data_IF_870463237989
#
_entry.id   IF_870463237989
#
_cell.length_a   1.000
_cell.length_b   1.000
_cell.length_c   1.000
_cell.angle_alpha   90.00
_cell.angle_beta   90.00
_cell.angle_gamma   90.00
#
_symmetry.space_group_name_H-M   'P 1'
#
loop_
_entity.id
_entity.type
_entity.pdbx_description
1 polymer ?
#
# COMPACT_ATOMS: atom_id res chain seq x y z
N UNK A 1 14.63 4.90 16.12
CA UNK A 1 13.97 4.47 14.80
C UNK A 1 12.72 4.49 15.80
N UNK A 2 11.32 4.88 15.58
CA UNK A 2 10.23 4.64 16.67
C UNK A 2 9.44 3.26 16.28
N UNK A 3 9.27 3.10 17.47
CA UNK A 3 8.94 1.63 17.51
C UNK A 3 7.81 1.28 17.32
N UNK A 4 7.58 0.43 15.70
CA UNK A 4 6.21 0.89 14.98
C UNK A 4 5.28 0.58 16.17
N UNK A 5 4.20 1.10 16.54
CA UNK A 5 3.33 0.21 17.02
C UNK A 5 2.27 -0.16 16.39
N UNK A 6 2.44 -2.24 16.45
CA UNK A 6 1.72 -2.53 15.63
C UNK A 6 0.86 -3.38 16.75
N UNK A 7 -0.81 -2.80 16.35
CA UNK A 7 -1.58 -3.94 17.13
C UNK A 7 -1.51 -5.32 17.51
N UNK A 8 -1.79 -5.77 18.49
CA UNK A 8 -1.78 -6.78 19.18
C UNK A 8 -2.75 -7.95 17.85
N UNK A 9 -1.73 -8.83 17.31
CA UNK A 9 -2.47 -9.73 16.33
C UNK A 9 -3.12 -10.87 17.20
N UNK A 10 -2.63 -11.11 18.05
CA UNK A 10 -3.42 -12.39 18.84
C UNK A 10 -3.20 -11.87 20.16
N UNK A 11 -4.75 -12.13 20.67
CA UNK A 11 -4.96 -11.66 22.49
C UNK A 11 -5.56 -13.05 22.96
N UNK A 12 -5.01 -13.87 23.99
CA UNK A 12 -5.74 -14.73 24.57
C UNK A 12 -5.75 -16.25 23.56
N UNK A 13 -4.65 -16.38 22.71
CA UNK A 13 -5.03 -17.35 21.77
C UNK A 13 -5.70 -17.13 20.58
N UNK A 14 -6.30 -16.42 20.11
CA UNK A 14 -7.25 -16.01 19.25
C UNK A 14 -6.89 -14.98 18.03
N UNK A 15 -6.75 -14.81 16.67
CA UNK A 15 -6.29 -14.03 16.11
C UNK A 15 -7.22 -12.79 15.97
N UNK A 16 -6.86 -11.75 16.31
CA UNK A 16 -7.24 -10.19 16.52
C UNK A 16 -7.73 -9.58 15.05
N UNK A 17 -9.12 -9.95 14.90
CA UNK A 17 -9.68 -9.59 13.23
C UNK A 17 -10.14 -8.09 14.23
N UNK A 18 -9.83 -6.63 13.70
CA UNK A 18 -10.37 -5.14 13.52
C UNK A 18 -11.12 -5.27 12.73
N UNK A 19 -11.50 -5.84 11.54
CA UNK A 19 -12.82 -5.72 10.29
C UNK A 19 -14.02 -6.55 10.45
N UNK A 20 -14.40 -6.70 11.53
CA UNK A 20 -15.57 -7.67 12.09
C UNK A 20 -16.58 -6.83 10.89
N UNK A 21 -17.51 -7.82 9.83
CA UNK A 21 -18.45 -7.13 9.69
C UNK A 21 -19.71 -6.96 9.69
N UNK A 22 -20.69 -6.54 10.05
CA UNK A 22 -22.09 -6.36 10.34
C UNK A 22 -22.93 -7.62 9.75
N UNK A 23 -23.72 -8.22 10.29
CA UNK A 23 -24.93 -8.91 9.79
C UNK A 23 -25.32 -8.23 8.41
N UNK A 24 -25.89 -8.77 7.60
CA UNK A 24 -26.32 -8.37 6.24
C UNK A 24 -27.80 -7.60 6.04
N UNK A 25 -28.06 -7.05 6.12
CA UNK A 25 -29.66 -6.32 6.34
C UNK A 25 -30.23 -6.75 5.11
N UNK A 26 -31.86 -7.53 4.97
CA UNK A 26 -32.16 -8.33 3.95
C UNK A 26 -32.51 -7.24 2.79
N UNK A 27 -33.10 -6.03 2.97
CA UNK A 27 -33.48 -5.03 2.17
C UNK A 27 -32.53 -3.93 1.64
N UNK A 28 -31.17 -3.93 2.77
CA UNK A 28 -30.55 -2.62 2.63
C UNK A 28 -29.14 -3.40 2.45
N UNK A 29 -28.35 -4.35 1.44
CA UNK A 29 -27.50 -4.90 1.19
C UNK A 29 -26.61 -4.34 0.89
N UNK A 30 -27.05 -3.16 -0.30
CA UNK A 30 -25.63 -2.28 -0.89
C UNK A 30 -26.20 -0.84 -0.65
N UNK A 31 -25.34 0.03 -0.70
CA UNK A 31 -25.52 1.52 -0.48
C UNK A 31 -24.87 2.56 -1.47
N UNK A 32 -25.51 3.40 -1.83
CA UNK A 32 -24.92 4.55 -2.81
C UNK A 32 -24.57 5.53 -1.85
N UNK A 33 -23.02 5.80 -2.00
CA UNK A 33 -22.36 7.37 -1.00
C UNK A 33 -21.92 8.07 -2.08
N UNK A 34 -21.75 9.18 -1.65
CA UNK A 34 -21.11 9.82 -2.83
C UNK A 34 -19.83 10.90 -1.78
N UNK A 35 -18.23 10.37 -2.54
CA UNK A 35 -16.81 11.23 -1.50
C UNK A 35 -16.82 12.40 -2.55
N UNK A 36 -16.63 13.15 -1.36
CA UNK A 36 -16.12 14.54 -2.12
C UNK A 36 -14.77 14.86 -0.76
N UNK A 37 -13.43 14.58 -1.71
CA UNK A 37 -12.03 14.30 -1.75
C UNK A 37 -11.50 15.64 -2.12
N UNK A 38 -11.28 16.72 -1.20
CA UNK A 38 -11.11 18.08 -1.72
C UNK A 38 -9.49 18.07 -2.03
N UNK A 39 -8.76 17.04 -1.92
CA UNK A 39 -7.37 16.07 -2.28
C UNK A 39 -6.70 16.54 -3.47
N UNK A 40 -7.40 15.96 -4.25
CA UNK A 40 -7.76 15.86 -5.93
C UNK A 40 -6.91 17.60 -6.42
N UNK A 41 -7.96 18.17 -5.67
CA UNK A 41 -7.76 19.65 -6.21
C UNK A 41 -7.28 20.50 -5.31
N UNK A 42 -6.81 20.71 -3.61
CA UNK A 42 -6.93 21.32 -2.97
C UNK A 42 -5.32 20.80 -2.30
N UNK A 43 -4.28 21.47 -2.58
CA UNK A 43 -3.05 21.42 -1.44
C UNK A 43 -3.43 20.57 -0.36
N UNK A 44 -3.28 19.22 0.02
CA UNK A 44 -3.65 18.40 1.32
C UNK A 44 -3.16 19.56 2.41
N UNK A 45 -4.17 19.79 3.72
CA UNK A 45 -4.74 20.69 4.46
C UNK A 45 -3.32 19.93 5.91
N UNK A 46 -3.26 18.73 5.81
CA UNK A 46 -2.22 18.74 6.87
C UNK A 46 -0.48 18.98 6.24
N UNK A 47 0.00 19.15 4.89
CA UNK A 47 0.79 19.11 4.23
C UNK A 47 1.14 21.01 4.79
N UNK A 48 -0.22 21.63 4.19
CA UNK A 48 0.29 22.98 5.24
C UNK A 48 0.46 23.11 5.98
N UNK A 49 -0.58 22.56 7.09
CA UNK A 49 -0.31 22.40 8.81
C UNK A 49 1.23 22.29 9.22
N UNK A 50 1.84 21.36 8.15
CA UNK A 50 3.06 20.90 8.47
C UNK A 50 3.80 22.37 8.36
N UNK A 51 3.76 22.57 6.63
CA UNK A 51 4.61 23.76 6.71
C UNK A 51 4.90 24.84 7.58
N UNK A 52 3.44 25.08 7.99
CA UNK A 52 3.42 26.16 9.51
C UNK A 52 3.89 26.05 10.36
N UNK A 53 3.99 24.33 10.73
CA UNK A 53 5.11 23.78 12.28
C UNK A 53 6.03 23.83 11.87
N UNK A 54 6.64 23.56 10.72
CA UNK A 54 8.12 23.83 10.52
C UNK A 54 8.62 25.50 10.35
N UNK A 55 7.88 26.40 9.67
CA UNK A 55 8.33 28.12 9.72
C UNK A 55 7.99 27.96 11.28
N UNK A 56 7.35 27.40 12.39
CA UNK A 56 7.17 27.96 13.72
C UNK A 56 8.48 27.35 14.14
N UNK A 57 9.08 26.35 13.91
CA UNK A 57 10.04 25.36 14.76
C UNK A 57 11.12 25.74 13.88
N UNK A 58 11.63 26.36 12.90
CA UNK A 58 12.67 26.23 12.22
C UNK A 58 12.97 28.15 12.65
N UNK A 59 11.95 29.16 12.49
CA UNK A 59 12.05 30.49 13.01
C UNK A 59 12.82 30.88 14.31
N UNK A 60 12.54 30.34 15.49
CA UNK A 60 13.18 30.33 16.88
C UNK A 60 13.78 30.19 17.24
N UNK A 61 14.49 28.62 16.95
CA UNK A 61 15.44 27.99 17.23
C UNK A 61 17.11 28.36 16.23
N UNK A 62 16.65 28.22 15.17
CA UNK A 62 18.07 28.36 14.38
C UNK A 62 18.38 29.07 13.86
N UNK A 63 17.88 30.08 13.31
CA UNK A 63 18.25 31.24 12.54
C UNK A 63 19.00 32.61 13.22
N UNK A 64 18.04 33.37 14.62
CA UNK A 64 18.36 34.44 15.40
C UNK A 64 19.37 33.84 16.63
N UNK A 65 19.05 32.52 17.17
CA UNK A 65 19.21 32.70 18.61
C UNK A 65 20.69 32.07 18.51
N UNK A 66 21.02 31.25 17.96
CA UNK A 66 22.33 29.94 17.88
C UNK A 66 23.58 30.96 17.63
N UNK A 67 22.72 31.55 16.56
CA UNK A 67 24.19 32.36 16.05
C UNK A 67 24.96 34.06 16.26
N UNK A 68 23.70 34.61 17.19
CA UNK A 68 23.75 35.33 18.02
C UNK A 68 24.49 35.28 18.98
N UNK A 69 23.72 34.27 19.53
CA UNK A 69 24.69 33.64 21.22
C UNK A 69 26.28 33.21 20.71
N UNK A 70 26.42 32.58 19.83
CA UNK A 70 27.83 32.02 19.45
C UNK A 70 28.53 33.85 19.05
N UNK A 71 28.07 34.30 18.48
CA UNK A 71 28.73 35.72 18.25
C UNK A 71 28.78 36.64 19.29
N UNK A 72 27.44 36.47 20.53
CA UNK A 72 28.03 37.36 21.54
C UNK A 72 29.05 36.72 22.75
N UNK A 73 28.69 35.07 22.66
CA UNK A 73 29.98 34.77 23.34
C UNK A 73 31.40 34.58 23.23
N UNK A 74 31.74 34.65 21.45
CA UNK A 74 32.98 34.84 21.32
C UNK A 74 33.21 36.57 21.67
N UNK A 75 32.59 37.58 22.04
CA UNK A 75 32.67 38.91 21.88
C UNK A 75 33.23 38.81 23.30
N UNK A 76 32.13 38.49 24.26
CA UNK A 76 32.07 38.40 25.44
C UNK A 76 33.37 37.80 25.86
N UNK A 77 33.65 36.67 25.66
CA UNK A 77 34.65 36.02 26.45
C UNK A 77 36.25 36.10 25.73
N UNK A 78 36.18 36.53 24.06
CA UNK A 78 37.40 36.20 22.85
C UNK A 78 37.84 35.64 22.77
N UNK A 79 37.04 34.41 22.87
CA UNK A 79 36.88 33.13 22.08
C UNK A 79 36.72 32.79 20.69
N UNK A 80 37.81 32.43 19.96
CA UNK A 80 37.68 31.69 18.47
C UNK A 80 36.62 30.82 18.22
N UNK A 81 35.80 31.38 17.05
CA UNK A 81 34.71 30.89 16.68
C UNK A 81 34.77 29.42 16.37
N UNK A 82 36.48 29.23 15.78
CA UNK A 82 36.31 27.73 15.81
C UNK A 82 36.65 26.45 16.65
N UNK A 83 36.73 27.47 18.04
CA UNK A 83 36.67 26.62 19.09
C UNK A 83 35.37 26.07 19.41
N UNK A 84 34.57 27.29 19.42
CA UNK A 84 33.30 27.24 19.92
C UNK A 84 32.53 26.05 19.16
N UNK A 85 32.66 26.17 17.53
CA UNK A 85 32.17 24.91 16.98
C UNK A 85 32.76 24.14 16.85
N UNK A 86 34.12 23.53 17.12
CA UNK A 86 34.68 22.44 17.93
C UNK A 86 34.01 21.71 19.00
N UNK A 87 34.02 22.38 20.00
CA UNK A 87 32.87 22.12 21.26
C UNK A 87 31.54 21.86 20.80
N UNK A 88 30.53 22.35 20.10
CA UNK A 88 29.22 22.11 19.60
C UNK A 88 29.60 20.73 18.89
N UNK A 89 30.58 20.42 18.00
CA UNK A 89 30.28 19.08 17.35
C UNK A 89 30.59 17.92 18.50
N UNK A 90 31.66 18.19 19.33
CA UNK A 90 31.81 17.54 20.46
C UNK A 90 30.55 17.28 21.22
N UNK A 91 29.89 18.31 21.68
CA UNK A 91 28.42 18.36 22.21
C UNK A 91 27.39 17.50 21.42
N UNK A 92 27.37 17.43 20.26
CA UNK A 92 26.54 16.92 19.10
C UNK A 92 26.55 15.17 18.96
N UNK A 93 27.72 15.09 19.25
CA UNK A 93 28.51 13.86 19.73
C UNK A 93 28.20 12.72 20.82
N UNK A 94 28.03 13.80 21.64
CA UNK A 94 28.05 13.37 23.03
C UNK A 94 26.49 13.01 23.33
N UNK A 95 25.89 13.61 23.01
CA UNK A 95 23.87 14.62 23.63
C UNK A 95 23.22 14.36 21.93
N UNK A 96 24.09 13.36 20.87
CA UNK A 96 23.04 12.92 19.76
C UNK A 96 22.14 12.12 19.52
N UNK A 97 21.99 11.14 20.79
CA UNK A 97 20.92 10.55 21.08
C UNK A 97 19.64 11.42 21.96
N UNK A 98 19.71 12.54 22.58
CA UNK A 98 18.71 13.23 23.28
C UNK A 98 18.42 14.49 22.41
N UNK A 99 19.33 15.08 21.35
CA UNK A 99 19.18 15.90 20.26
C UNK A 99 18.12 15.25 19.46
N UNK A 100 18.34 13.91 18.89
CA UNK A 100 17.59 12.79 17.83
C UNK A 100 16.50 12.60 18.93
N UNK A 101 16.15 12.61 20.09
CA UNK A 101 14.84 12.46 20.94
C UNK A 101 14.50 13.82 20.60
N UNK A 102 14.72 14.60 19.92
CA UNK A 102 13.36 15.51 19.30
C UNK A 102 11.97 15.34 19.68
N UNK A 103 11.37 15.63 20.58
CA UNK A 103 9.70 15.40 20.62
C UNK A 103 9.22 16.28 19.37
N UNK A 104 8.91 15.74 18.18
CA UNK A 104 8.49 16.16 16.96
C UNK A 104 7.21 16.71 17.24
N UNK A 105 6.55 15.23 17.59
CA UNK A 105 5.39 14.60 18.32
C UNK A 105 4.74 15.74 18.93
N UNK A 106 5.02 15.96 19.84
CA UNK A 106 4.22 16.51 21.18
C UNK A 106 4.36 18.06 21.17
N UNK A 107 6.12 18.50 20.00
CA UNK A 107 5.89 19.94 19.67
C UNK A 107 4.77 19.98 18.55
N UNK A 108 4.07 18.92 17.60
CA UNK A 108 3.41 19.63 16.84
C UNK A 108 1.93 19.57 17.59
N UNK A 109 1.67 18.69 18.32
CA UNK A 109 0.60 18.34 19.30
C UNK A 109 0.41 19.66 19.87
N UNK A 110 1.29 20.41 20.38
CA UNK A 110 1.40 22.07 20.84
C UNK A 110 1.11 22.85 19.83
N UNK A 111 1.29 22.54 19.31
CA UNK A 111 1.86 23.78 18.02
C UNK A 111 0.07 23.87 17.69
N UNK A 112 -0.25 22.89 17.34
CA UNK A 112 -1.87 22.36 16.81
C UNK A 112 -2.88 23.13 17.81
N UNK A 113 -2.59 22.77 19.11
CA UNK A 113 -3.25 23.15 20.26
C UNK A 113 -3.52 25.07 20.12
N UNK A 114 -2.31 25.29 20.28
CA UNK A 114 -2.25 26.81 20.17
C UNK A 114 -2.80 27.85 19.23
N UNK A 115 -2.05 27.34 17.72
CA UNK A 115 -2.41 27.85 16.26
C UNK A 115 -3.20 27.15 15.25
N UNK A 116 -4.18 25.93 15.86
CA UNK A 116 -4.93 25.80 14.89
C UNK A 116 -6.07 26.59 14.69
N UNK A 117 -6.51 27.48 14.81
CA UNK A 117 -7.39 28.52 14.41
C UNK A 117 -6.68 29.43 13.52
N UNK A 118 -5.91 29.70 13.96
CA UNK A 118 -4.53 30.61 13.02
C UNK A 118 -4.49 30.40 11.95
N UNK A 119 -4.39 28.83 11.87
CA UNK A 119 -3.39 27.96 10.80
C UNK A 119 -4.56 27.78 10.03
N UNK A 120 -5.71 27.36 10.29
CA UNK A 120 -7.01 27.00 9.95
C UNK A 120 -7.60 28.39 8.80
N UNK A 121 -7.57 29.54 9.84
CA UNK A 121 -8.10 30.86 8.79
C UNK A 121 -7.49 30.97 7.79
N UNK A 122 -5.69 30.81 8.06
CA UNK A 122 -5.00 31.78 6.90
C UNK A 122 -5.12 30.49 5.58
N UNK A 123 -5.07 29.08 6.47
CA UNK A 123 -5.88 28.09 4.89
C UNK A 123 -6.91 28.14 4.34
N UNK A 124 -7.89 28.76 4.70
CA UNK A 124 -8.99 29.00 4.64
C UNK A 124 -9.62 30.09 3.29
N UNK A 125 -8.56 31.47 3.79
CA UNK A 125 -8.15 31.96 2.53
C UNK A 125 -6.88 32.08 1.54
N UNK A 126 -6.12 30.95 1.54
CA UNK A 126 -5.45 30.70 0.60
C UNK A 126 -6.61 29.79 -0.43
N UNK A 127 -6.84 29.11 -0.25
CA UNK A 127 -8.32 28.23 -0.95
C UNK A 127 -9.54 29.03 -1.59
N UNK A 128 -9.73 30.41 -1.16
CA UNK A 128 -10.80 30.98 -1.06
C UNK A 128 -11.99 30.64 -0.69
N UNK A 129 -12.28 30.41 0.68
CA UNK A 129 -12.92 29.88 1.28
C UNK A 129 -13.59 28.34 1.08
N UNK A 130 -13.06 27.57 -0.07
CA UNK A 130 -13.99 26.31 -0.73
C UNK A 130 -13.88 25.56 0.42
N UNK A 131 -14.82 24.51 0.32
CA UNK A 131 -14.53 23.32 1.24
C UNK A 131 -13.49 22.60 1.05
N UNK A 132 -12.83 22.28 1.80
CA UNK A 132 -11.19 21.68 2.24
C UNK A 132 -11.87 20.34 3.30
N UNK A 133 -12.99 19.87 3.34
CA UNK A 133 -12.69 18.86 4.65
C UNK A 133 -13.48 18.03 3.45
N UNK A 134 -13.02 16.31 3.93
CA UNK A 134 -12.98 14.97 3.35
C UNK A 134 -14.59 14.98 3.72
N UNK A 135 -15.76 15.07 2.40
CA UNK A 135 -17.16 14.31 3.03
C UNK A 135 -17.64 13.14 2.59
N UNK A 136 -18.78 12.43 3.31
CA UNK A 136 -19.18 11.41 2.98
C UNK A 136 -20.68 11.76 2.79
N UNK A 137 -21.36 11.61 1.60
CA UNK A 137 -22.77 11.54 1.48
C UNK A 137 -23.42 10.33 1.50
N UNK A 138 -23.80 9.73 2.51
CA UNK A 138 -25.32 8.23 1.77
C UNK A 138 -26.28 8.94 1.16
N UNK A 139 -26.60 7.64 0.04
CA UNK A 139 -27.51 8.68 -0.27
C UNK A 139 -28.95 7.92 -0.17
N UNK A 140 -28.52 6.22 -0.40
CA UNK A 140 -29.76 5.28 -0.41
C UNK A 140 -29.02 4.24 -0.33
N UNK A 141 -30.20 3.51 0.21
CA UNK A 141 -29.38 2.51 0.44
C UNK A 141 -30.55 1.23 -0.32
N UNK A 142 -30.03 -0.41 -0.73
CA UNK A 142 -30.88 -0.90 -2.46
C UNK A 142 -30.57 -2.28 -1.36
N UNK A 143 -31.36 -3.18 -1.71
CA UNK A 143 -31.35 -4.77 -1.26
C UNK A 143 -30.52 -5.50 -2.60
N UNK A 144 -30.48 -5.05 -3.84
CA UNK A 144 -29.77 -5.45 -5.03
C UNK A 144 -29.21 -4.41 -5.55
N UNK A 145 -27.54 -5.35 -6.38
CA UNK A 145 -26.85 -4.00 -6.44
C UNK A 145 -27.23 -3.90 -8.22
N UNK A 146 -28.07 -4.28 -9.04
CA UNK A 146 -28.41 -4.12 -10.05
C UNK A 146 -29.55 -2.74 -9.97
N UNK A 147 -29.67 -2.81 -8.75
CA UNK A 147 -30.62 -1.61 -8.74
C UNK A 147 -30.16 -0.31 -8.25
N UNK A 148 -28.98 -0.71 -7.38
CA UNK A 148 -27.90 0.47 -6.91
C UNK A 148 -27.19 0.99 -8.44
N UNK A 149 -26.98 0.16 -9.22
CA UNK A 149 -26.33 0.09 -10.54
C UNK A 149 -27.21 1.25 -11.27
N UNK A 150 -28.50 1.10 -11.20
CA UNK A 150 -29.32 1.84 -11.89
C UNK A 150 -29.26 3.30 -11.87
N UNK A 151 -29.42 3.19 -10.23
CA UNK A 151 -29.52 4.35 -9.42
C UNK A 151 -28.87 5.16 -9.50
N UNK A 152 -27.21 4.91 -9.44
CA UNK A 152 -26.09 5.14 -9.76
C UNK A 152 -25.63 6.02 -11.33
N UNK A 153 -26.20 4.97 -12.07
CA UNK A 153 -26.03 6.01 -13.66
C UNK A 153 -27.21 7.36 -13.41
N UNK A 154 -28.15 7.36 -12.92
CA UNK A 154 -29.28 8.72 -12.56
C UNK A 154 -28.68 9.24 -11.99
N UNK A 155 -27.63 9.12 -10.90
CA UNK A 155 -27.31 9.83 -9.83
C UNK A 155 -26.09 10.65 -10.31
N UNK A 156 -25.35 10.31 -11.32
CA UNK A 156 -24.22 10.46 -12.35
C UNK A 156 -25.02 11.90 -12.90
N UNK A 157 -25.26 11.26 -13.63
CA UNK A 157 -26.32 12.68 -14.60
C UNK A 157 -26.64 13.92 -13.93
N UNK A 158 -27.17 13.43 -12.92
CA UNK A 158 -27.92 14.61 -12.02
C UNK A 158 -26.76 15.29 -11.48
N UNK A 159 -25.37 14.47 -11.04
CA UNK A 159 -24.49 14.88 -10.07
C UNK A 159 -23.27 15.01 -10.44
N UNK A 160 -22.94 15.16 -11.73
CA UNK A 160 -21.35 14.51 -12.70
C UNK A 160 -19.98 15.09 -11.91
N UNK A 161 -19.84 15.63 -10.87
CA UNK A 161 -19.17 15.89 -10.17
C UNK A 161 -19.01 15.49 -8.77
N UNK A 162 -19.86 14.70 -8.52
CA UNK A 162 -19.68 13.62 -7.49
C UNK A 162 -18.96 12.27 -7.65
N UNK A 163 -18.64 11.95 -6.69
CA UNK A 163 -17.57 10.70 -7.33
C UNK A 163 -18.66 9.49 -6.10
N UNK A 164 -19.50 8.38 -7.22
CA UNK A 164 -20.66 8.09 -6.68
C UNK A 164 -20.16 6.59 -6.47
N UNK A 165 -19.94 5.43 -5.70
CA UNK A 165 -19.47 4.49 -5.51
C UNK A 165 -20.94 3.80 -4.52
N UNK A 166 -20.55 2.24 -5.25
CA UNK A 166 -21.20 1.27 -4.63
C UNK A 166 -20.80 0.47 -3.70
N UNK A 167 -21.52 0.53 -1.86
CA UNK A 167 -20.71 -0.28 -1.22
C UNK A 167 -21.65 -1.09 -0.69
N UNK A 168 -20.90 -2.27 -0.47
CA UNK A 168 -21.93 -3.25 0.33
C UNK A 168 -22.17 -2.89 1.88
N UNK A 169 -23.20 -3.12 2.70
CA UNK A 169 -23.99 -2.66 3.90
C UNK A 169 -22.76 -3.73 4.90
N UNK A 170 -22.53 -3.02 6.18
CA UNK A 170 -21.91 -3.99 7.25
C UNK A 170 -20.18 -4.13 6.68
N UNK A 171 -19.58 -3.97 5.80
CA UNK A 171 -18.48 -4.28 5.13
C UNK A 171 -17.37 -2.59 5.41
N UNK A 172 -16.13 -2.89 5.75
CA UNK A 172 -15.06 -1.77 5.88
C UNK A 172 -14.93 -1.40 4.51
N UNK A 173 -14.99 -0.54 4.39
CA UNK A 173 -14.68 -0.02 2.74
C UNK A 173 -13.44 1.15 2.91
N UNK A 174 -12.43 1.32 1.87
CA UNK A 174 -11.70 2.32 1.84
C UNK A 174 -12.12 3.46 1.78
N UNK A 175 -11.55 4.40 1.80
CA UNK A 175 -11.99 6.10 1.81
C UNK A 175 -11.36 6.38 0.14
N UNK A 176 -12.55 6.71 -0.86
CA UNK A 176 -12.11 7.01 -2.44
C UNK A 176 -11.58 6.60 -2.66
N UNK A 177 -11.29 5.06 -2.78
CA UNK A 177 -10.64 4.51 -3.62
C UNK A 177 -10.09 4.53 -5.07
N UNK A 178 -8.81 4.20 -5.41
CA UNK A 178 -8.66 4.24 -6.51
C UNK A 178 -9.26 3.38 -7.82
N UNK A 179 -9.83 4.23 -8.74
CA UNK A 179 -10.11 3.68 -9.88
C UNK A 179 -10.39 2.29 -10.69
N UNK A 180 -8.28 1.85 -10.05
CA UNK A 180 -7.52 0.99 -11.23
C UNK A 180 -7.62 -0.13 -9.81
N UNK A 181 -8.15 0.02 -8.94
CA UNK A 181 -8.21 -1.21 -7.55
C UNK A 181 -9.60 -1.05 -7.63
N UNK A 182 -10.81 -0.70 -8.32
CA UNK A 182 -12.06 -0.82 -8.01
C UNK A 182 -12.03 -2.02 -9.28
N UNK A 183 -13.15 -2.77 -9.09
CA UNK A 183 -13.37 -4.37 -10.14
C UNK A 183 -14.32 -3.70 -11.21
N UNK A 184 -15.47 -2.62 -11.01
CA UNK A 184 -16.07 -2.39 -11.97
C UNK A 184 -16.73 -0.52 -11.48
N UNK A 185 -15.38 -0.12 -12.82
CA UNK A 185 -15.73 1.30 -12.95
C UNK A 185 -16.51 1.75 -14.10
N UNK A 186 -17.60 2.48 -14.07
CA UNK A 186 -17.80 3.35 -15.03
C UNK A 186 -17.73 5.23 -15.21
N UNK A 187 -17.56 5.28 -16.17
CA UNK A 187 -17.06 7.11 -16.47
C UNK A 187 -18.37 7.53 -17.05
N UNK A 188 -18.66 8.52 -16.72
CA UNK A 188 -19.51 9.15 -17.33
C UNK A 188 -19.64 9.26 -19.03
N UNK A 189 -18.26 9.29 -20.14
CA UNK A 189 -17.84 9.32 -21.18
C UNK A 189 -17.63 7.87 -21.44
N UNK A 190 -18.93 7.22 -22.47
CA UNK A 190 -18.77 6.53 -23.20
C UNK A 190 -17.80 5.42 -23.80
N UNK A 191 -16.81 6.40 -24.54
CA UNK A 191 -15.74 5.83 -25.13
C UNK A 191 -14.90 5.43 -24.52
N UNK A 192 -14.61 6.84 -23.18
CA UNK A 192 -13.42 5.96 -21.84
C UNK A 192 -13.96 4.62 -21.10
N UNK A 193 -15.15 4.15 -21.30
CA UNK A 193 -15.29 3.14 -20.74
C UNK A 193 -15.22 1.93 -21.68
N UNK A 194 -14.87 2.48 -22.91
CA UNK A 194 -15.17 1.55 -23.90
C UNK A 194 -13.23 1.20 -23.94
N UNK A 195 -12.66 2.16 -24.34
CA UNK A 195 -11.06 2.15 -23.81
C UNK A 195 -10.84 1.45 -22.69
N UNK A 196 -11.47 1.73 -21.68
CA UNK A 196 -10.84 1.38 -20.53
C UNK A 196 -11.30 -0.56 -20.02
N UNK A 197 -12.33 -0.64 -20.71
CA UNK A 197 -12.69 -1.80 -20.71
C UNK A 197 -11.73 -2.95 -21.70
N UNK A 198 -11.32 -2.47 -22.79
CA UNK A 198 -10.28 -3.20 -24.08
C UNK A 198 -9.14 -3.04 -22.90
N UNK A 199 -8.86 -2.26 -21.99
CA UNK A 199 -7.41 -2.06 -21.28
C UNK A 199 -7.53 -3.31 -20.95
N UNK A 200 -8.48 -3.42 -19.88
CA UNK A 200 -8.57 -4.59 -18.93
C UNK A 200 -8.81 -5.71 -19.49
N UNK A 201 -9.35 -5.97 -20.51
CA UNK A 201 -9.30 -7.36 -21.47
C UNK A 201 -7.82 -7.49 -22.18
N UNK A 202 -7.17 -6.52 -21.98
CA UNK A 202 -5.75 -6.84 -22.96
C UNK A 202 -4.75 -7.41 -21.93
N UNK A 203 -4.49 -6.54 -20.37
CA UNK A 203 -4.16 -6.63 -19.76
C UNK A 203 -4.42 -8.37 -18.91
N UNK A 204 -5.75 -8.63 -19.06
CA UNK A 204 -6.43 -10.24 -18.40
C UNK A 204 -5.78 -11.52 -19.64
N UNK A 205 -5.86 -10.47 -20.73
CA UNK A 205 -5.66 -11.82 -22.18
C UNK A 205 -4.43 -12.09 -21.91
N UNK A 206 -3.25 -11.07 -21.86
CA UNK A 206 -2.05 -10.50 -21.43
C UNK A 206 -0.98 -11.59 -20.20
N UNK A 207 -2.07 -12.18 -19.19
CA UNK A 207 -1.42 -12.51 -18.27
C UNK A 207 -1.98 -14.29 -18.65
N UNK A 208 -3.07 -14.03 -19.01
CA UNK A 208 -3.23 -15.57 -19.71
C UNK A 208 -2.67 -16.39 -20.50
N UNK A 209 -2.07 -15.88 -21.53
CA UNK A 209 -1.29 -15.62 -22.68
C UNK A 209 0.32 -16.30 -21.69
N UNK A 210 0.89 -15.89 -20.72
CA UNK A 210 2.19 -15.82 -20.18
C UNK A 210 1.72 -17.09 -19.07
N UNK A 211 0.62 -17.05 -18.57
CA UNK A 211 -0.04 -18.34 -17.88
C UNK A 211 0.42 -19.67 -18.56
N UNK A 212 -0.39 -19.11 -19.78
CA UNK A 212 -0.86 -20.25 -20.75
C UNK A 212 0.84 -20.98 -21.30
N UNK A 213 1.81 -20.33 -21.94
CA UNK A 213 3.17 -20.30 -21.93
C UNK A 213 4.13 -20.63 -20.67
N UNK A 214 3.85 -20.52 -19.76
CA UNK A 214 4.36 -21.28 -18.57
C UNK A 214 3.98 -22.46 -18.64
N UNK A 215 2.73 -23.22 -18.20
CA UNK A 215 2.32 -24.17 -18.27
C UNK A 215 2.89 -24.97 -19.15
N UNK A 216 2.42 -24.73 -20.78
CA UNK A 216 3.29 -25.42 -21.81
C UNK A 216 5.06 -25.59 -21.64
N UNK A 217 5.34 -24.54 -21.12
CA UNK A 217 6.75 -24.89 -21.00
C UNK A 217 6.61 -25.96 -19.68
N UNK A 218 6.49 -26.10 -18.91
CA UNK A 218 6.18 -26.99 -17.71
C UNK A 218 6.10 -28.60 -17.91
N UNK A 219 5.25 -28.24 -19.12
CA UNK A 219 4.49 -29.24 -19.43
C UNK A 219 5.70 -30.38 -20.66
N UNK A 220 5.78 -29.15 -21.27
CA UNK A 220 7.49 -29.84 -22.39
C UNK A 220 8.60 -30.38 -21.50
N UNK A 221 8.88 -29.71 -20.34
CA UNK A 221 9.93 -29.90 -19.46
C UNK A 221 9.56 -31.50 -19.05
N UNK A 222 8.36 -31.82 -18.58
CA UNK A 222 7.86 -32.96 -17.95
C UNK A 222 8.01 -33.93 -18.88
N UNK A 223 7.27 -33.61 -20.40
CA UNK A 223 7.59 -34.71 -21.08
C UNK A 223 8.76 -34.77 -21.58
N UNK A 224 9.77 -33.92 -21.85
CA UNK A 224 11.30 -34.43 -21.80
C UNK A 224 11.86 -35.19 -20.84
N UNK A 225 11.68 -34.86 -19.67
CA UNK A 225 12.18 -35.34 -18.56
C UNK A 225 11.62 -37.05 -18.54
N UNK A 226 10.27 -37.10 -18.54
CA UNK A 226 9.65 -38.47 -18.57
C UNK A 226 10.31 -39.65 -19.70
N UNK A 227 10.69 -39.19 -21.03
CA UNK A 227 11.08 -39.74 -22.11
C UNK A 227 12.66 -39.86 -21.75
N UNK A 228 13.00 -39.24 -20.96
CA UNK A 228 14.69 -39.18 -20.82
C UNK A 228 14.37 -40.20 -19.90
N UNK A 229 14.15 -41.03 -18.98
CA UNK A 229 13.84 -41.42 -17.97
C UNK A 229 13.38 -42.90 -18.36
N UNK A 230 12.47 -43.10 -19.50
CA UNK A 230 12.14 -44.01 -20.40
C UNK A 230 13.45 -44.51 -21.25
N UNK A 231 13.99 -43.42 -21.64
CA UNK A 231 15.56 -43.81 -22.42
C UNK A 231 16.52 -44.41 -21.00
N UNK A 232 16.78 -43.82 -20.39
CA UNK A 232 17.87 -44.45 -19.27
C UNK A 232 17.51 -45.46 -18.63
N UNK A 233 16.20 -45.89 -18.60
CA UNK A 233 15.58 -47.32 -17.99
C UNK A 233 15.82 -48.57 -18.96
N UNK A 234 15.92 -48.00 -20.59
CA UNK A 234 15.91 -49.27 -21.15
C UNK A 234 17.49 -49.37 -21.29
N UNK A 235 18.17 -48.17 -21.38
CA UNK A 235 19.84 -48.28 -21.50
C UNK A 235 20.30 -49.08 -20.40
N UNK A 236 19.94 -49.03 -19.34
CA UNK A 236 20.05 -50.17 -17.80
C UNK A 236 19.43 -50.83 -18.15
N UNK A 237 18.52 -51.88 -18.38
CA UNK A 237 18.01 -53.06 -19.05
C UNK A 237 18.83 -53.59 -20.10
N UNK A 238 19.36 -53.24 -20.67
CA UNK A 238 19.94 -53.54 -21.97
C UNK A 238 21.62 -53.85 -21.44
N UNK A 239 21.77 -53.05 -20.72
CA UNK A 239 23.11 -53.51 -20.00
C UNK A 239 23.25 -54.55 -18.94
N UNK A 240 21.93 -54.68 -18.01
CA UNK A 240 21.49 -56.05 -17.10
C UNK A 240 21.77 -56.68 -18.11
N UNK A 241 21.05 -57.06 -19.40
CA UNK A 241 21.43 -58.29 -20.33
C UNK A 241 22.55 -58.92 -20.97
N UNK A 242 23.43 -57.61 -21.28
CA UNK A 242 24.51 -57.63 -21.52
C UNK A 242 25.48 -58.26 -20.67
N UNK A 243 25.27 -58.66 -18.91
CA UNK A 243 26.35 -58.93 -18.02
C UNK A 243 25.35 -59.91 -17.56
N UNK A 244 24.82 -60.55 -17.77
CA UNK A 244 24.29 -62.28 -17.43
C UNK A 244 25.16 -62.98 -17.83
N UNK A 245 25.93 -64.19 -16.88
CA UNK A 245 27.21 -64.85 -17.29
C UNK A 245 26.77 -66.05 -18.19
N UNK A 246 26.85 -66.30 -19.07
CA UNK A 246 26.83 -66.91 -19.98
C UNK A 246 27.15 -68.44 -19.46
N UNK A 247 25.94 -69.72 -19.48
CA UNK A 247 26.28 -71.22 -18.92
C UNK A 247 26.40 -71.54 -19.57
N UNK A 248 27.87 -72.95 -19.53
CA UNK A 248 28.23 -73.41 -20.50
C UNK A 248 27.64 -74.63 -20.85
N UNK A 249 27.60 -74.84 -21.97
CA UNK A 249 26.75 -76.21 -22.16
C UNK A 249 27.18 -77.28 -21.56
N UNK A 250 27.99 -77.80 -20.45
CA UNK A 250 28.56 -79.11 -20.29
C UNK A 250 28.42 -79.69 -19.12
N UNK A 251 26.86 -79.00 -18.59
CA UNK A 251 26.47 -79.57 -17.21
C UNK A 251 24.95 -80.24 -17.47
N UNK A 252 24.94 -81.28 -18.69
CA UNK A 252 23.98 -81.79 -18.90
C UNK A 252 24.09 -83.22 -19.05
N UNK A 253 24.41 -84.47 -18.34
CA UNK A 253 24.38 -85.75 -17.76
C UNK A 253 23.85 -86.00 -16.35
N UNK A 254 22.58 -86.57 -16.16
CA UNK A 254 22.02 -87.11 -15.00
C UNK A 254 23.07 -88.86 -14.85
N UNK A 255 23.31 -88.85 -13.64
CA UNK A 255 24.14 -89.91 -12.89
C UNK A 255 22.72 -90.48 -12.82
N UNK A 256 21.92 -91.53 -12.50
CA UNK A 256 20.89 -92.18 -11.86
C UNK A 256 21.77 -93.34 -10.97
N UNK A 257 21.88 -93.15 -9.87
CA UNK A 257 21.83 -94.44 -8.53
C UNK A 257 21.65 -93.84 -7.50
#
# INVERSE_FOLDING_TARGET
MAKRVTLPTHENDEVVDYLDEDPELPNQRYVVTSFLSPEKVVKQKEHFFFEKFMQWTDYDWKVKGLDGFMAFLSKKYSIKIDDILGDVREFEKVHRDEIKASDIGDRYATFLLKHEREVQEAFDKQVGFQCNIRGVKVRRAFPSFEEAQMWSKVLQRKYPKDNIVIGKMGCWLPWDPSDHMMPNVEYANAQLNEIMRKYKENEANRELFFAEEREAAIQAQKEQNARQKLENSKAEAETTVMTAPAVHPSEGALRDA
#
